data_IF_147101004805
#
_entry.id   IF_147101004805
#
_cell.length_a   1.000
_cell.length_b   1.000
_cell.length_c   1.000
_cell.angle_alpha   90.00
_cell.angle_beta   90.00
_cell.angle_gamma   90.00
#
_symmetry.space_group_name_H-M   'P 1'
#
loop_
_entity.id
_entity.type
_entity.pdbx_description
1 polymer ?
#
# COMPACT_ATOMS: atom_id res chain seq x y z
N UNK A 1 -13.78 11.67 20.26
CA UNK A 1 -13.34 11.96 19.01
C UNK A 1 -13.21 11.06 18.23
N UNK A 2 -13.98 11.64 17.36
CA UNK A 2 -13.94 10.84 15.78
C UNK A 2 -12.28 10.69 15.28
N UNK A 3 -11.77 9.74 15.03
CA UNK A 3 -10.41 10.17 14.88
C UNK A 3 -10.65 10.45 13.07
N UNK A 4 -9.41 11.59 12.69
CA UNK A 4 -9.42 12.02 11.48
C UNK A 4 -8.47 10.93 10.69
N UNK A 5 -8.98 10.94 9.44
CA UNK A 5 -8.27 9.83 8.27
C UNK A 5 -7.67 10.99 7.41
N UNK A 6 -6.40 11.37 7.58
CA UNK A 6 -5.46 12.24 6.52
C UNK A 6 -5.28 11.25 5.39
N UNK A 7 -5.66 11.75 3.88
CA UNK A 7 -5.00 11.00 2.54
C UNK A 7 -4.66 11.84 1.67
N UNK A 8 -3.57 11.77 1.56
CA UNK A 8 -2.56 12.56 0.09
C UNK A 8 -2.53 11.56 -0.62
N UNK A 9 -3.40 11.75 -1.86
CA UNK A 9 -3.29 11.04 -3.29
C UNK A 9 -2.28 11.82 -4.45
N UNK A 10 -1.37 10.96 -4.68
CA UNK A 10 -0.64 11.55 -5.84
C UNK A 10 -1.30 10.87 -7.14
N UNK A 11 -1.38 11.24 -7.98
CA UNK A 11 -1.78 11.21 -9.40
C UNK A 11 -0.32 11.18 -10.63
N UNK A 12 0.44 10.06 -10.51
CA UNK A 12 1.94 10.92 -11.29
C UNK A 12 1.84 11.22 -12.59
N UNK A 13 0.94 10.44 -13.43
CA UNK A 13 0.65 10.58 -14.98
C UNK A 13 -0.23 12.00 -14.45
N UNK A 14 -1.12 12.03 -14.26
CA UNK A 14 -1.56 13.19 -14.19
C UNK A 14 -1.04 14.96 -13.51
N UNK A 15 0.03 14.45 -12.91
CA UNK A 15 0.54 15.43 -12.22
C UNK A 15 0.10 16.00 -11.16
N UNK A 16 -0.91 15.61 -10.70
CA UNK A 16 -2.20 16.02 -9.97
C UNK A 16 -1.80 15.51 -8.18
N UNK A 17 -2.31 16.08 -6.85
CA UNK A 17 -2.22 15.88 -5.86
C UNK A 17 -3.64 16.39 -5.39
N UNK A 18 -4.26 15.35 -4.60
CA UNK A 18 -5.10 15.18 -4.02
C UNK A 18 -5.00 15.11 -2.26
N UNK A 19 -5.21 16.10 -1.67
CA UNK A 19 -5.37 16.36 -0.17
C UNK A 19 -6.66 16.35 0.37
N UNK A 20 -6.93 14.97 0.64
CA UNK A 20 -8.21 14.51 1.57
C UNK A 20 -8.39 14.19 2.77
N UNK A 21 -9.39 14.68 3.68
CA UNK A 21 -9.58 14.69 5.19
C UNK A 21 -10.97 13.80 5.24
N UNK A 22 -10.78 12.68 6.26
CA UNK A 22 -12.26 11.84 6.07
C UNK A 22 -12.15 11.73 7.79
N UNK A 23 -13.52 11.59 8.16
CA UNK A 23 -13.77 11.01 9.43
C UNK A 23 -13.83 9.22 9.12
N UNK A 24 -13.76 8.81 10.14
CA UNK A 24 -14.57 6.99 10.22
C UNK A 24 -16.41 6.84 9.35
N UNK A 25 -17.13 8.16 10.19
CA UNK A 25 -18.00 8.21 10.17
C UNK A 25 -18.85 8.85 8.85
N UNK A 26 -18.38 9.21 7.97
CA UNK A 26 -18.84 10.12 6.98
C UNK A 26 -18.60 9.29 5.95
N UNK A 27 -19.41 9.51 4.68
CA UNK A 27 -19.18 8.89 3.48
C UNK A 27 -18.26 9.73 2.25
N UNK A 28 -17.82 11.40 2.49
CA UNK A 28 -17.51 12.10 1.68
C UNK A 28 -16.94 12.80 2.68
N UNK A 29 -15.82 13.70 1.90
CA UNK A 29 -14.42 14.08 2.76
C UNK A 29 -14.90 15.03 3.25
N UNK A 30 -14.67 15.64 4.51
CA UNK A 30 -14.71 17.08 4.99
C UNK A 30 -13.42 18.10 4.65
N UNK A 31 -12.77 17.73 3.83
CA UNK A 31 -11.84 19.08 3.44
C UNK A 31 -11.45 18.35 2.19
N UNK A 32 -11.26 18.99 0.99
CA UNK A 32 -10.40 18.47 -0.35
C UNK A 32 -9.89 19.44 -0.81
N UNK A 33 -8.77 19.59 -1.02
CA UNK A 33 -7.62 20.66 -2.17
C UNK A 33 -6.95 19.75 -2.71
N UNK A 34 -7.00 20.75 -4.03
CA UNK A 34 -6.52 19.45 -5.47
C UNK A 34 -5.61 20.88 -5.57
N UNK A 35 -3.95 20.07 -6.23
CA UNK A 35 -2.70 20.87 -6.65
C UNK A 35 -2.49 20.63 -8.00
N UNK A 36 -2.55 21.11 -8.94
CA UNK A 36 -1.92 20.75 -10.00
C UNK A 36 -0.34 20.75 -10.17
N UNK A 37 0.70 19.70 -10.77
CA UNK A 37 1.96 20.72 -10.55
C UNK A 37 2.02 21.18 -12.02
N UNK A 38 2.86 22.05 -12.58
CA UNK A 38 3.17 22.79 -13.45
C UNK A 38 4.24 21.58 -14.43
N UNK A 39 3.92 21.72 -16.02
CA UNK A 39 4.39 20.81 -17.12
C UNK A 39 5.95 21.42 -16.97
N UNK A 40 6.14 22.37 -16.64
CA UNK A 40 7.64 22.84 -16.78
C UNK A 40 9.08 22.89 -16.19
N UNK A 41 8.42 21.83 -14.93
CA UNK A 41 9.40 20.87 -14.21
C UNK A 41 10.03 19.68 -14.59
N UNK A 42 10.92 19.60 -15.80
CA UNK A 42 11.29 17.93 -15.88
C UNK A 42 12.25 17.42 -15.41
N UNK A 43 12.69 18.15 -13.91
CA UNK A 43 13.53 17.93 -13.15
C UNK A 43 12.68 16.94 -11.78
N UNK A 44 12.91 16.19 -11.41
CA UNK A 44 12.92 15.45 -10.31
C UNK A 44 13.09 15.45 -9.00
N UNK A 45 14.15 16.13 -8.98
CA UNK A 45 14.10 16.72 -7.48
C UNK A 45 13.26 17.96 -7.09
N UNK A 46 12.94 18.80 -8.31
CA UNK A 46 12.25 19.83 -8.16
C UNK A 46 10.78 19.24 -7.85
N UNK A 47 10.06 18.46 -8.27
CA UNK A 47 8.69 17.96 -8.18
C UNK A 47 8.83 17.15 -6.50
N UNK A 48 9.47 16.49 -5.93
CA UNK A 48 9.56 15.94 -4.51
C UNK A 48 9.78 16.96 -3.94
N UNK A 49 10.87 18.43 -3.56
CA UNK A 49 10.75 19.22 -3.16
C UNK A 49 9.04 20.54 -3.08
N UNK A 50 8.47 20.58 -4.48
CA UNK A 50 7.23 20.74 -4.65
C UNK A 50 6.52 19.84 -3.60
N UNK A 51 6.44 18.64 -3.73
CA UNK A 51 5.77 18.18 -2.91
C UNK A 51 5.60 17.94 -1.71
N UNK A 52 6.78 17.85 -0.87
CA UNK A 52 6.85 18.59 0.59
C UNK A 52 6.89 19.86 1.13
N UNK A 53 6.71 20.82 0.26
CA UNK A 53 6.26 22.20 0.68
C UNK A 53 4.86 22.53 0.20
N UNK A 54 3.99 21.74 -0.47
CA UNK A 54 2.70 21.19 -0.93
C UNK A 54 2.14 21.02 0.42
N UNK A 55 2.57 19.61 0.65
CA UNK A 55 2.08 18.28 1.92
C UNK A 55 2.37 19.37 3.68
N UNK A 56 3.18 19.83 3.83
CA UNK A 56 3.56 20.78 5.02
C UNK A 56 2.68 21.97 5.17
N UNK A 57 2.84 22.69 3.94
CA UNK A 57 1.71 23.74 4.01
C UNK A 57 0.55 23.39 4.04
N UNK A 58 -0.26 22.43 3.35
CA UNK A 58 -1.82 21.82 3.68
C UNK A 58 -1.71 20.72 4.95
N UNK A 59 -0.92 20.50 5.56
CA UNK A 59 -0.62 19.95 7.13
C UNK A 59 -1.25 20.88 7.85
N UNK A 60 -0.56 21.98 7.44
CA UNK A 60 -0.45 22.86 8.99
C UNK A 60 -2.06 24.14 8.39
N UNK A 61 -2.12 23.93 7.41
CA UNK A 61 -3.77 24.65 7.78
C UNK A 61 -5.11 23.88 8.35
N UNK A 62 -4.58 22.89 7.59
CA UNK A 62 -5.77 21.85 8.46
C UNK A 62 -5.48 21.76 9.77
N UNK A 63 -4.48 21.71 10.45
CA UNK A 63 -3.95 21.56 11.60
C UNK A 63 -5.24 22.79 12.65
N UNK A 64 -4.48 24.03 11.89
CA UNK A 64 -5.08 25.30 12.29
C UNK A 64 -7.01 25.20 12.06
N UNK A 65 -7.48 24.87 10.90
CA UNK A 65 -8.76 24.30 10.50
C UNK A 65 -9.24 23.42 11.44
N UNK A 66 -9.16 22.53 11.82
CA UNK A 66 -9.59 21.68 12.63
C UNK A 66 -8.89 21.32 14.52
N UNK A 67 -7.96 21.99 14.19
CA UNK A 67 -7.83 22.34 16.11
C UNK A 67 -7.57 20.51 16.07
N UNK A 68 -6.50 20.05 15.65
CA UNK A 68 -5.79 18.69 15.90
C UNK A 68 -4.10 18.64 15.03
N UNK A 69 -3.46 18.30 15.45
CA UNK A 69 -2.44 17.76 15.04
C UNK A 69 -2.17 16.30 14.31
N UNK A 70 -1.72 16.74 13.37
CA UNK A 70 -1.96 15.21 12.34
C UNK A 70 -0.47 14.59 12.71
N UNK A 71 -0.74 13.18 12.94
CA UNK A 71 0.35 12.52 13.37
C UNK A 71 0.33 11.14 12.59
N UNK A 72 -0.32 10.73 11.11
CA UNK A 72 -0.18 10.14 10.21
C UNK A 72 -0.65 10.89 9.33
N UNK A 73 -0.67 10.52 7.82
CA UNK A 73 -0.77 10.41 6.75
C UNK A 73 -0.85 9.35 5.87
N UNK A 74 -1.82 9.12 5.14
CA UNK A 74 -2.14 7.62 4.06
C UNK A 74 -1.65 8.60 3.19
N UNK A 75 -0.27 8.03 2.03
CA UNK A 75 0.37 7.89 1.09
C UNK A 75 -0.77 6.95 -0.20
N UNK A 76 -1.29 7.88 -1.23
CA UNK A 76 -1.76 6.89 -2.11
C UNK A 76 -1.07 7.47 -3.06
N UNK A 77 -0.75 6.35 -3.85
CA UNK A 77 -0.19 6.31 -5.46
C UNK A 77 -1.13 5.83 -6.66
N UNK A 78 -1.37 6.72 -7.04
CA UNK A 78 -1.73 6.02 -8.56
C UNK A 78 -0.79 6.69 -9.86
N UNK A 79 -0.16 5.65 -10.47
CA UNK A 79 0.40 5.14 -11.62
C UNK A 79 0.06 3.53 -12.35
N UNK A 80 0.54 4.14 -13.79
CA UNK A 80 -0.38 2.93 -14.40
C UNK A 80 1.23 1.61 -14.90
N UNK A 81 2.28 2.58 -14.00
CA UNK A 81 3.32 1.39 -13.68
C UNK A 81 3.32 0.71 -12.60
N UNK A 82 2.25 0.65 -11.42
CA UNK A 82 1.35 -0.38 -10.26
C UNK A 82 0.82 -1.62 -10.71
N UNK A 83 1.74 -2.43 -11.02
CA UNK A 83 1.96 -3.57 -11.10
C UNK A 83 1.73 -5.12 -10.16
N UNK A 84 0.83 -6.54 -10.47
CA UNK A 84 0.80 -7.19 -9.41
C UNK A 84 1.19 -8.34 -10.73
N UNK A 85 2.39 -8.82 -9.38
CA UNK A 85 2.66 -10.53 -9.37
C UNK A 85 1.73 -11.59 -8.58
N UNK A 86 0.98 -12.22 -9.25
CA UNK A 86 -0.06 -13.18 -8.68
C UNK A 86 0.85 -14.75 -8.28
N UNK A 87 0.58 -14.95 -7.34
CA UNK A 87 1.40 -16.19 -6.79
C UNK A 87 0.15 -17.22 -5.89
N UNK A 88 0.55 -18.74 -6.39
CA UNK A 88 0.05 -19.54 -5.99
C UNK A 88 0.81 -20.57 -5.11
N UNK A 89 0.66 -20.36 -3.93
CA UNK A 89 1.80 -21.13 -3.11
C UNK A 89 0.97 -22.50 -2.69
N UNK A 90 1.58 -23.61 -2.46
CA UNK A 90 0.68 -24.84 -1.78
C UNK A 90 2.11 -25.43 -0.88
N UNK A 91 1.47 -25.51 0.32
CA UNK A 91 2.46 -26.36 1.46
C UNK A 91 1.25 -27.55 1.77
N UNK A 92 2.28 -28.55 2.24
CA UNK A 92 1.84 -29.78 3.11
C UNK A 92 2.22 -29.47 4.48
N UNK A 93 1.13 -29.46 5.38
CA UNK A 93 1.32 -29.31 7.02
C UNK A 93 1.37 -30.75 7.37
N UNK A 94 1.42 -31.51 7.05
CA UNK A 94 1.40 -33.32 7.57
C UNK A 94 0.50 -33.51 8.84
N UNK A 95 -0.47 -32.57 9.18
CA UNK A 95 -1.49 -32.64 9.47
C UNK A 95 -0.97 -31.62 11.12
N UNK A 96 -0.13 -30.83 10.80
CA UNK A 96 0.27 -29.92 11.10
C UNK A 96 -0.68 -28.27 11.32
N UNK A 97 -0.24 -27.59 12.75
CA UNK A 97 -0.97 -26.19 12.73
C UNK A 97 -0.36 -25.26 11.94
N UNK A 98 -1.48 -24.73 11.03
CA UNK A 98 -0.45 -23.43 10.55
C UNK A 98 -0.36 -22.30 11.72
N UNK A 99 1.04 -21.93 12.15
CA UNK A 99 1.57 -21.06 12.38
C UNK A 99 1.72 -19.54 12.10
N UNK A 100 2.18 -18.53 12.25
CA UNK A 100 2.25 -17.29 11.40
C UNK A 100 3.60 -17.21 11.39
N UNK A 101 4.87 -17.57 12.05
CA UNK A 101 5.67 -18.14 11.62
C UNK A 101 6.05 -18.25 9.85
N UNK A 102 5.67 -19.51 9.88
CA UNK A 102 5.95 -20.46 8.80
C UNK A 102 4.97 -19.55 7.14
N UNK A 103 3.86 -19.13 7.43
CA UNK A 103 3.55 -18.37 6.67
C UNK A 103 4.25 -16.83 6.19
N UNK A 104 4.63 -16.58 7.50
CA UNK A 104 6.12 -15.24 7.06
C UNK A 104 6.94 -15.74 6.19
N UNK A 105 7.47 -17.22 6.94
CA UNK A 105 8.84 -17.20 6.09
C UNK A 105 8.47 -17.43 4.74
N UNK A 106 7.05 -18.30 4.13
CA UNK A 106 6.73 -18.45 3.06
C UNK A 106 6.56 -17.20 1.99
N UNK A 107 5.99 -16.24 2.62
CA UNK A 107 6.50 -15.07 2.28
C UNK A 107 7.18 -14.52 1.89
N UNK A 108 8.49 -14.28 3.25
CA UNK A 108 9.85 -13.77 2.60
C UNK A 108 10.60 -14.66 1.69
N UNK A 109 10.33 -15.71 1.48
CA UNK A 109 10.87 -16.77 0.22
C UNK A 109 10.41 -16.51 -1.11
N UNK A 110 8.96 -15.94 -1.14
CA UNK A 110 8.67 -15.45 -2.59
C UNK A 110 8.89 -14.38 -2.61
N UNK A 111 9.24 -13.31 -1.76
CA UNK A 111 9.48 -12.07 -1.98
C UNK A 111 11.00 -11.88 -2.36
N UNK A 112 11.84 -12.73 -1.57
CA UNK A 112 13.07 -12.69 -2.33
C UNK A 112 13.40 -13.44 -3.57
N UNK A 113 13.04 -14.57 -4.04
CA UNK A 113 12.91 -14.73 -5.69
C UNK A 113 12.14 -13.60 -6.29
N UNK A 114 10.75 -13.12 -5.98
CA UNK A 114 10.53 -12.36 -6.97
C UNK A 114 11.49 -10.91 -6.99
N UNK A 115 12.12 -10.62 -6.09
CA UNK A 115 13.21 -9.21 -6.13
C UNK A 115 14.69 -9.50 -6.89
N UNK A 116 14.89 -10.98 -6.66
CA UNK A 116 16.08 -11.40 -7.28
C UNK A 116 15.95 -11.50 -9.14
N UNK A 117 14.90 -11.95 -9.13
CA UNK A 117 14.69 -11.67 -10.27
C UNK A 117 14.19 -10.81 -11.13
N UNK A 118 13.28 -9.40 -10.17
CA UNK A 118 13.00 -8.34 -10.69
C UNK A 118 13.91 -7.19 -9.57
N UNK A 119 15.36 -6.69 -9.89
CA UNK A 119 16.08 -5.97 -8.97
C UNK A 119 15.66 -4.83 -9.00
N UNK A 120 14.67 -4.14 -10.27
CA UNK A 120 14.37 -2.81 -10.88
C UNK A 120 13.09 -2.50 -9.98
N UNK A 121 12.27 -4.09 -9.28
CA UNK A 121 10.77 -3.32 -8.54
C UNK A 121 11.14 -3.23 -7.06
N UNK A 122 9.96 -2.63 -6.68
CA UNK A 122 9.49 -2.51 -4.95
C UNK A 122 8.83 -3.05 -4.80
N UNK A 123 8.35 -3.87 -4.30
CA UNK A 123 7.00 -4.54 -3.78
C UNK A 123 6.65 -3.51 -2.97
N UNK A 124 5.55 -3.30 -2.73
CA UNK A 124 4.77 -2.06 -1.87
C UNK A 124 4.10 -2.49 -1.30
N UNK A 125 3.00 -3.79 -1.54
CA UNK A 125 1.89 -4.51 -0.72
C UNK A 125 2.07 -5.83 -1.36
N UNK A 126 1.75 -6.78 -0.35
CA UNK A 126 1.25 -8.08 -0.26
C UNK A 126 -0.16 -8.20 0.07
N UNK A 127 -0.77 -8.85 -0.64
CA UNK A 127 -2.09 -8.57 -0.13
C UNK A 127 -2.83 -10.36 -0.63
N UNK A 128 -3.05 -11.12 0.74
CA UNK A 128 -3.91 -12.36 0.50
C UNK A 128 -4.96 -12.43 0.10
N UNK A 129 -5.56 -12.95 -1.34
CA UNK A 129 -6.59 -12.99 -1.93
C UNK A 129 -7.58 -14.00 -1.08
N UNK A 130 -6.86 -15.32 -0.77
CA UNK A 130 -7.73 -16.45 -0.29
C UNK A 130 -6.56 -17.79 -0.09
N UNK A 131 -7.34 -18.40 1.15
CA UNK A 131 -6.41 -19.45 1.56
C UNK A 131 -7.89 -20.48 1.32
N UNK A 132 -7.24 -21.93 1.06
CA UNK A 132 -7.88 -22.82 0.96
C UNK A 132 -6.54 -23.90 1.99
N UNK A 133 -7.86 -24.33 3.28
CA UNK A 133 -7.28 -25.28 3.75
C UNK A 133 -8.10 -26.66 3.62
N UNK A 134 -6.94 -27.96 3.30
CA UNK A 134 -7.92 -29.22 2.59
C UNK A 134 -9.42 -29.27 1.90
N UNK A 135 -9.14 -28.05 1.10
CA UNK A 135 -10.43 -27.64 0.06
C UNK A 135 -11.53 -26.55 0.81
N UNK A 136 -11.43 -26.48 1.78
CA UNK A 136 -12.34 -25.44 2.23
C UNK A 136 -11.28 -24.13 1.77
N UNK A 137 -12.39 -22.87 1.32
CA UNK A 137 -12.23 -21.41 1.44
C UNK A 137 -12.05 -20.96 2.51
N UNK A 138 -11.09 -19.80 3.34
CA UNK A 138 -10.78 -18.67 3.85
C UNK A 138 -10.48 -17.88 3.38
N UNK A 139 -10.81 -16.62 3.88
CA UNK A 139 -10.62 -14.84 3.94
C UNK A 139 -9.32 -14.93 4.58
N UNK A 140 -9.22 -15.61 5.59
CA UNK A 140 -7.84 -15.27 6.27
C UNK A 140 -6.99 -16.33 6.50
N UNK A 141 -6.33 -16.26 6.99
CA UNK A 141 -5.02 -17.37 7.15
C UNK A 141 -5.87 -18.28 8.65
N UNK A 142 -6.19 -19.23 8.45
CA UNK A 142 -6.78 -19.91 9.73
C UNK A 142 -5.84 -20.10 10.96
N UNK A 143 -5.36 -19.57 11.31
CA UNK A 143 -4.04 -19.84 12.14
C UNK A 143 -4.47 -20.56 13.18
N UNK A 144 -3.75 -21.74 13.52
CA UNK A 144 -4.00 -22.28 14.63
C UNK A 144 -4.51 -23.93 14.78
N UNK A 145 -5.23 -23.95 12.92
CA UNK A 145 -6.00 -24.98 12.79
C UNK A 145 -5.17 -26.54 12.22
N UNK A 146 -5.41 -27.35 12.64
CA UNK A 146 -4.60 -28.27 11.43
C UNK A 146 -4.54 -28.47 10.36
N UNK A 147 -3.90 -28.79 9.76
CA UNK A 147 -3.89 -29.07 7.90
C UNK A 147 -3.14 -29.93 7.69
N UNK A 148 -3.60 -30.64 6.43
CA UNK A 148 -2.83 -31.44 5.58
C UNK A 148 -2.33 -30.03 4.48
N UNK A 149 -3.01 -30.12 3.46
CA UNK A 149 -2.91 -29.35 2.45
C UNK A 149 -3.39 -27.91 2.05
N UNK A 150 -2.70 -27.12 2.05
CA UNK A 150 -2.95 -25.23 2.47
C UNK A 150 -2.02 -24.95 0.96
N UNK A 151 -3.34 -23.95 0.56
CA UNK A 151 -3.15 -23.23 -0.62
C UNK A 151 -3.02 -21.86 -0.34
N UNK A 152 -2.38 -20.81 -0.70
CA UNK A 152 -2.78 -19.44 -0.51
C UNK A 152 -2.02 -18.60 -1.43
N UNK A 153 -3.10 -17.83 -2.58
CA UNK A 153 -3.08 -17.23 -3.39
C UNK A 153 -2.83 -15.52 -2.94
N UNK A 154 -2.01 -15.17 -3.44
CA UNK A 154 -0.93 -14.18 -2.80
C UNK A 154 -1.05 -12.94 -4.44
N UNK A 155 -1.12 -12.13 -4.24
CA UNK A 155 -0.55 -10.61 -5.05
C UNK A 155 0.61 -9.47 -4.24
N UNK A 156 1.66 -9.43 -4.84
CA UNK A 156 2.29 -9.04 -4.56
C UNK A 156 2.09 -7.68 -5.37
N UNK A 157 1.97 -6.42 -4.96
CA UNK A 157 2.20 -5.32 -5.79
C UNK A 157 3.32 -4.33 -5.75
N UNK A 158 3.83 -4.11 -7.08
CA UNK A 158 5.29 -3.65 -6.85
C UNK A 158 5.06 -2.61 -7.49
N UNK A 159 5.95 -1.65 -7.77
CA UNK A 159 6.35 -0.23 -8.72
C UNK A 159 7.83 -0.32 -8.92
N UNK A 160 8.10 0.33 -10.10
CA UNK A 160 9.57 0.50 -10.32
C UNK A 160 10.38 1.28 -9.12
N UNK A 161 11.63 0.85 -9.27
CA UNK A 161 12.36 1.83 -8.15
C UNK A 161 12.93 3.59 -8.33
N UNK A 162 12.67 3.52 -9.69
CA UNK A 162 12.76 5.10 -10.25
C UNK A 162 11.60 5.89 -9.43
N UNK A 163 10.78 5.52 -9.61
CA UNK A 163 9.22 6.48 -9.35
C UNK A 163 9.23 6.25 -7.89
N UNK A 164 9.95 5.27 -6.83
CA UNK A 164 10.23 5.72 -5.37
C UNK A 164 11.05 6.84 -5.31
N UNK A 165 11.88 6.83 -6.01
CA UNK A 165 12.91 7.82 -5.66
C UNK A 165 12.70 9.23 -5.98
N UNK A 166 11.29 9.05 -7.05
CA UNK A 166 10.67 10.66 -7.45
C UNK A 166 9.86 10.90 -6.41
N UNK A 167 9.38 10.21 -5.35
CA UNK A 167 8.23 10.63 -4.33
C UNK A 167 9.40 10.64 -2.61
#
# INVERSE_FOLDING_TARGET
MNELQVFFNINIKQKQIDFLINTLSETSPIFHKNYILDESSENQFLISKKLEIILKKTILEMEKKFHVAVDRVNLMIEDEEINAIDVTLRENFENKNINKTTIEYLLQDIKQQIVENHPEKKIIHIIIKKCLMDGEEYNNVPFGNKCKNFVIDISFIYLKKSILSEL
#
